data_IF_817204980122
#
_entry.id   IF_817204980122
#
_cell.length_a   1.000
_cell.length_b   1.000
_cell.length_c   1.000
_cell.angle_alpha   90.00
_cell.angle_beta   90.00
_cell.angle_gamma   90.00
#
_symmetry.space_group_name_H-M   'P 1'
#
loop_
_entity.id
_entity.type
_entity.pdbx_description
1 polymer ?
#
# COMPACT_ATOMS: atom_id res chain seq x y z
N UNK A 1 -25.60 0.55 4.44
CA UNK A 1 -26.31 2.24 4.21
C UNK A 1 -25.39 3.15 3.18
N UNK A 2 -26.31 2.79 2.56
CA UNK A 2 -26.12 3.43 1.02
C UNK A 2 -25.53 4.94 1.14
N UNK A 3 -25.96 6.10 1.99
CA UNK A 3 -25.69 7.33 2.79
C UNK A 3 -23.88 7.54 3.41
N UNK A 4 -23.50 6.56 3.76
CA UNK A 4 -22.46 6.54 4.39
C UNK A 4 -21.02 6.12 3.28
N UNK A 5 -21.27 5.53 2.37
CA UNK A 5 -20.44 5.28 1.01
C UNK A 5 -20.29 6.58 -0.02
N UNK A 6 -21.36 7.05 -0.35
CA UNK A 6 -21.34 8.70 -0.94
C UNK A 6 -20.30 9.91 -0.07
N UNK A 7 -19.98 9.78 1.05
CA UNK A 7 -19.33 10.92 1.84
C UNK A 7 -17.55 10.64 1.56
N UNK A 8 -17.35 9.13 1.13
CA UNK A 8 -15.61 9.16 0.73
C UNK A 8 -15.41 9.42 -1.06
N UNK A 9 -16.68 9.61 -1.59
CA UNK A 9 -16.21 10.05 -2.74
C UNK A 9 -16.19 11.70 -2.67
N UNK A 10 -15.96 12.24 -1.98
CA UNK A 10 -16.71 13.91 -2.05
C UNK A 10 -14.80 14.27 -2.12
N UNK A 11 -13.81 14.06 -1.31
CA UNK A 11 -12.85 14.69 -1.85
C UNK A 11 -11.41 14.49 -2.97
N UNK A 12 -11.24 15.64 -3.54
CA UNK A 12 -10.71 15.41 -4.73
C UNK A 12 -9.03 15.27 -4.65
N UNK A 13 -8.21 15.87 -3.81
CA UNK A 13 -7.07 15.34 -3.34
C UNK A 13 -6.88 14.17 -3.97
N UNK A 14 -7.37 13.09 -3.09
CA UNK A 14 -6.69 11.67 -4.21
C UNK A 14 -6.84 12.03 -5.60
N UNK A 15 -7.52 12.81 -6.48
CA UNK A 15 -7.34 13.02 -8.19
C UNK A 15 -6.27 13.35 -8.06
N UNK A 16 -6.11 14.21 -7.24
CA UNK A 16 -4.90 15.29 -7.47
C UNK A 16 -3.42 14.28 -7.52
N UNK A 17 -3.53 13.82 -6.13
CA UNK A 17 -2.61 12.22 -6.25
C UNK A 17 -2.19 11.85 -7.18
N UNK A 18 -3.19 11.09 -7.25
CA UNK A 18 -3.49 9.97 -8.63
C UNK A 18 -2.54 10.22 -9.76
N UNK A 19 -2.50 11.88 -10.70
CA UNK A 19 -1.91 12.17 -11.24
C UNK A 19 -0.92 13.06 -11.29
N UNK A 20 -0.71 13.23 -10.14
CA UNK A 20 0.75 14.49 -9.57
C UNK A 20 2.25 13.93 -10.52
N UNK A 21 2.04 12.49 -10.33
CA UNK A 21 3.78 12.35 -11.09
C UNK A 21 3.99 12.63 -13.38
N UNK A 22 2.67 13.09 -13.28
CA UNK A 22 2.14 13.04 -14.65
C UNK A 22 2.18 15.18 -14.63
N UNK A 23 2.45 15.85 -13.65
CA UNK A 23 2.60 17.23 -13.89
C UNK A 23 3.69 17.97 -13.82
N UNK A 24 3.88 18.94 -14.81
CA UNK A 24 4.95 19.43 -14.63
C UNK A 24 5.32 20.81 -13.63
N UNK A 25 6.55 21.10 -13.66
CA UNK A 25 6.67 21.85 -12.15
C UNK A 25 5.83 22.92 -11.87
N UNK A 26 5.39 23.75 -13.00
CA UNK A 26 4.38 24.38 -12.39
C UNK A 26 2.83 23.80 -11.92
N UNK A 27 2.25 22.77 -12.90
CA UNK A 27 1.20 22.44 -11.92
C UNK A 27 1.37 21.75 -10.85
N UNK A 28 2.40 21.12 -10.56
CA UNK A 28 2.93 20.59 -8.99
C UNK A 28 2.53 21.82 -7.88
N UNK A 29 3.74 23.26 -8.41
CA UNK A 29 3.25 24.22 -7.76
C UNK A 29 1.39 24.12 -7.06
N UNK A 30 0.33 23.95 -8.31
CA UNK A 30 -0.56 23.93 -8.14
C UNK A 30 -1.50 23.05 -7.21
N UNK A 31 -1.00 21.66 -7.59
CA UNK A 31 -1.13 20.22 -6.39
C UNK A 31 -0.75 20.88 -4.94
N UNK A 32 0.38 21.16 -5.15
CA UNK A 32 0.46 21.43 -3.58
C UNK A 32 -0.10 22.51 -2.80
N UNK A 33 -0.64 23.36 -3.47
CA UNK A 33 -1.17 24.36 -2.46
C UNK A 33 -2.21 23.70 -2.29
N UNK A 34 -2.87 23.02 -3.21
CA UNK A 34 -4.28 22.49 -3.30
C UNK A 34 -4.66 20.71 -2.23
N UNK A 35 -2.84 20.59 -2.19
CA UNK A 35 -3.18 19.53 -1.27
C UNK A 35 -2.48 20.04 0.46
N UNK A 36 -1.78 20.70 0.21
CA UNK A 36 -2.23 21.39 1.69
C UNK A 36 -2.38 22.39 2.57
N UNK A 37 -3.42 23.29 1.83
CA UNK A 37 -4.51 24.06 2.14
C UNK A 37 -5.08 24.24 3.40
N UNK A 38 -5.11 24.83 4.53
CA UNK A 38 -5.77 24.78 5.29
C UNK A 38 -6.20 26.36 5.70
N UNK A 39 -5.86 27.45 5.11
CA UNK A 39 -6.48 28.18 5.77
C UNK A 39 -6.87 29.62 4.68
N UNK A 40 -6.43 29.36 3.29
CA UNK A 40 -7.00 30.04 1.83
C UNK A 40 -8.45 29.75 1.69
N UNK A 41 -9.41 30.24 2.16
CA UNK A 41 -10.85 30.57 1.64
C UNK A 41 -11.13 30.68 0.39
N UNK A 42 -10.47 31.90 -0.20
CA UNK A 42 -10.51 32.58 -1.27
C UNK A 42 -9.96 31.65 -3.01
N UNK A 43 -10.53 30.78 -3.05
CA UNK A 43 -10.35 29.50 -4.26
C UNK A 43 -10.50 30.21 -5.36
N UNK A 44 -11.13 31.66 -5.95
CA UNK A 44 -11.20 32.15 -7.18
C UNK A 44 -9.79 32.01 -8.11
N UNK A 45 -10.15 32.01 -9.47
CA UNK A 45 -9.18 31.50 -10.40
C UNK A 45 -7.77 32.81 -10.67
N UNK A 46 -8.58 34.09 -9.85
CA UNK A 46 -8.06 35.36 -9.80
C UNK A 46 -6.50 35.12 -8.65
N UNK A 47 -7.62 35.10 -7.70
CA UNK A 47 -7.00 35.57 -6.06
C UNK A 47 -5.72 33.68 -6.38
N UNK A 48 -6.03 32.42 -6.48
CA UNK A 48 -4.92 31.92 -6.65
C UNK A 48 -3.84 31.92 -7.79
N UNK A 49 -4.23 32.39 -8.82
CA UNK A 49 -3.32 32.83 -9.89
C UNK A 49 -2.23 33.67 -9.54
N UNK A 50 -2.77 34.91 -8.84
CA UNK A 50 -2.02 35.54 -8.26
C UNK A 50 -0.77 35.57 -7.47
N UNK A 51 -1.91 34.37 -6.31
CA UNK A 51 -1.06 33.63 -5.14
C UNK A 51 0.10 33.19 -5.53
N UNK A 52 -0.33 31.97 -6.43
CA UNK A 52 1.12 30.94 -7.19
C UNK A 52 1.61 31.37 -7.70
N UNK A 53 1.61 32.81 -8.53
CA UNK A 53 2.37 33.75 -9.91
C UNK A 53 2.25 32.69 -10.96
N UNK A 54 0.66 32.16 -11.27
CA UNK A 54 0.51 31.24 -12.27
C UNK A 54 -0.43 32.11 -12.81
N UNK A 55 -0.59 31.64 -14.30
CA UNK A 55 -2.06 31.90 -14.94
C UNK A 55 -3.08 31.49 -14.89
N UNK A 56 -4.76 32.22 -15.26
CA UNK A 56 -5.98 31.84 -14.82
C UNK A 56 -5.97 30.52 -15.52
N UNK A 57 -5.35 30.48 -16.95
CA UNK A 57 -4.94 29.26 -18.21
C UNK A 57 -4.87 28.32 -17.63
N UNK A 58 -3.43 28.35 -16.75
CA UNK A 58 -2.74 27.36 -16.29
C UNK A 58 -3.53 26.31 -14.63
N UNK A 59 -4.27 27.56 -14.60
CA UNK A 59 -5.25 26.70 -13.18
C UNK A 59 -6.21 25.61 -13.99
N UNK A 60 -6.79 26.34 -15.03
CA UNK A 60 -7.98 25.46 -16.33
C UNK A 60 -7.51 24.23 -16.63
N UNK A 61 -6.09 24.11 -17.07
CA UNK A 61 -5.13 23.02 -17.36
C UNK A 61 -4.79 22.17 -16.72
N UNK A 62 -4.68 22.24 -15.17
CA UNK A 62 -4.49 21.53 -13.94
C UNK A 62 -5.77 20.57 -13.69
N UNK A 63 -6.63 21.76 -13.81
CA UNK A 63 -7.92 21.57 -13.49
C UNK A 63 -8.44 19.90 -14.68
N UNK A 64 -8.32 20.16 -15.86
CA UNK A 64 -8.68 19.18 -16.68
C UNK A 64 -7.62 18.19 -16.73
N UNK A 65 -6.49 18.09 -16.26
CA UNK A 65 -5.94 16.80 -15.91
C UNK A 65 -6.01 16.27 -14.76
N UNK A 66 -6.55 16.81 -13.45
CA UNK A 66 -6.93 15.96 -13.31
C UNK A 66 -8.51 15.78 -13.34
N UNK A 67 -8.94 15.78 -14.88
CA UNK A 67 -10.28 15.11 -14.98
C UNK A 67 -11.77 16.19 -14.96
N UNK A 68 -11.55 17.12 -14.25
CA UNK A 68 -12.26 17.84 -14.68
C UNK A 68 -12.93 18.95 -15.81
N UNK A 69 -14.22 19.64 -15.93
CA UNK A 69 -13.99 20.09 -17.40
C UNK A 69 -13.47 21.66 -17.07
N UNK A 70 -13.09 22.34 -16.31
CA UNK A 70 -11.87 23.28 -15.76
C UNK A 70 -12.52 23.71 -14.13
N UNK A 71 -11.59 24.90 -13.77
CA UNK A 71 -11.25 25.25 -12.62
C UNK A 71 -11.95 25.54 -11.79
N UNK A 72 -13.07 26.12 -12.23
CA UNK A 72 -14.53 26.27 -11.64
C UNK A 72 -15.20 24.93 -11.17
N UNK A 73 -14.97 24.03 -12.24
CA UNK A 73 -16.16 22.69 -11.38
C UNK A 73 -15.22 22.14 -10.75
N UNK A 74 -13.43 21.97 -10.68
CA UNK A 74 -12.61 21.66 -9.81
C UNK A 74 -12.84 22.10 -8.20
N UNK A 75 -12.53 23.46 -8.30
CA UNK A 75 -13.12 24.20 -7.08
C UNK A 75 -13.71 23.76 -6.66
N UNK A 76 -15.30 23.91 -7.21
CA UNK A 76 -16.61 23.59 -6.53
C UNK A 76 -16.32 22.18 -6.10
N UNK A 77 -15.99 21.22 -6.52
CA UNK A 77 -15.64 19.82 -6.09
C UNK A 77 -14.63 19.43 -4.71
N UNK A 78 -13.58 20.60 -4.62
CA UNK A 78 -12.89 21.03 -3.87
C UNK A 78 -13.32 21.28 -2.63
N UNK A 79 -14.32 22.75 -2.68
CA UNK A 79 -14.98 22.52 -1.45
C UNK A 79 -16.29 21.97 -0.88
N UNK A 80 -16.51 20.77 -1.54
CA UNK A 80 -17.94 19.89 -1.52
C UNK A 80 -17.05 18.98 -0.51
N UNK A 81 -15.86 18.55 -1.15
CA UNK A 81 -15.10 18.07 -0.04
C UNK A 81 -14.58 18.34 1.37
N UNK A 82 -13.95 19.61 1.14
CA UNK A 82 -13.62 20.18 2.62
C UNK A 82 -14.73 20.45 3.39
N UNK A 83 -16.31 20.88 2.80
CA UNK A 83 -17.07 21.15 3.81
C UNK A 83 -17.89 19.64 4.03
N UNK A 84 -17.49 18.01 3.44
CA UNK A 84 -18.05 17.11 3.94
C UNK A 84 -17.69 16.61 5.23
N UNK A 85 -16.52 17.08 5.83
CA UNK A 85 -16.12 16.81 7.11
C UNK A 85 -17.46 16.74 7.72
N UNK A 86 -16.93 15.57 8.75
CA UNK A 86 -18.79 14.85 9.71
C UNK A 86 -18.59 15.97 10.55
N UNK A 87 -19.90 16.68 10.38
CA UNK A 87 -20.33 17.42 11.69
C UNK A 87 -20.36 17.21 12.56
N UNK A 88 -19.09 18.05 13.96
CA UNK A 88 -19.10 17.38 15.47
C UNK A 88 -17.84 15.78 15.28
N UNK A 89 -17.10 15.62 14.44
CA UNK A 89 -16.29 14.59 14.60
C UNK A 89 -14.79 15.60 15.65
N UNK A 90 -14.42 14.61 15.92
CA UNK A 90 -12.84 15.32 16.34
C UNK A 90 -11.68 15.18 16.21
N UNK A 91 -11.11 16.42 16.33
CA UNK A 91 -10.25 16.41 15.24
C UNK A 91 -8.94 15.42 14.75
N UNK A 92 -8.67 14.94 15.91
CA UNK A 92 -7.64 13.45 15.97
C UNK A 92 -8.80 12.36 15.44
N UNK A 93 -9.89 12.39 15.77
CA UNK A 93 -10.64 11.22 14.37
C UNK A 93 -10.59 11.28 12.87
N UNK A 94 -10.74 12.73 12.67
CA UNK A 94 -10.20 13.30 11.39
C UNK A 94 -9.15 12.99 10.41
N UNK A 95 -8.25 13.49 11.34
CA UNK A 95 -6.87 13.20 11.39
C UNK A 95 -6.25 11.70 10.86
N UNK A 96 -6.63 10.54 12.08
CA UNK A 96 -6.45 9.58 11.38
C UNK A 96 -7.21 8.75 10.41
N UNK A 97 -8.33 9.01 10.09
CA UNK A 97 -9.20 8.82 9.13
C UNK A 97 -8.75 9.50 7.25
N UNK A 98 -8.26 10.44 7.62
CA UNK A 98 -7.32 10.91 6.30
C UNK A 98 -6.46 10.57 6.33
N UNK A 99 -5.44 10.45 7.16
CA UNK A 99 -4.04 9.90 6.77
C UNK A 99 -4.29 8.30 6.26
N UNK A 100 -5.46 7.60 6.91
CA UNK A 100 -5.62 6.16 5.87
C UNK A 100 -6.04 6.30 4.71
N UNK A 101 -6.82 7.16 4.16
CA UNK A 101 -7.40 7.70 3.20
C UNK A 101 -6.19 8.10 1.84
N UNK A 102 -5.17 9.16 2.74
CA UNK A 102 -3.52 9.15 1.80
C UNK A 102 -2.79 8.03 1.55
N UNK A 103 -2.93 6.96 2.56
CA UNK A 103 -2.17 5.78 3.12
C UNK A 103 -2.88 4.95 1.33
N UNK A 104 -4.13 4.73 1.19
CA UNK A 104 -4.93 4.07 0.24
C UNK A 104 -4.44 4.54 -1.07
N UNK A 105 -4.56 6.13 -1.08
CA UNK A 105 -3.94 6.52 -2.41
C UNK A 105 -3.01 6.78 -2.85
N UNK A 106 -1.89 6.62 -1.82
CA UNK A 106 -0.47 6.37 -2.15
C UNK A 106 -0.58 4.63 -2.64
N UNK A 107 -0.83 3.95 -2.08
CA UNK A 107 -0.64 2.76 -2.27
C UNK A 107 -1.48 1.89 -3.53
N UNK A 108 -2.64 2.92 -4.48
CA UNK A 108 -3.14 2.62 -5.59
C UNK A 108 -1.67 3.18 -6.54
N UNK A 109 -1.25 4.11 -6.33
CA UNK A 109 -0.28 5.06 -7.41
C UNK A 109 1.04 4.27 -7.14
N UNK A 110 1.18 2.95 -6.30
CA UNK A 110 2.43 2.35 -6.22
C UNK A 110 1.78 0.80 -6.69
N UNK A 111 0.95 0.45 -6.73
CA UNK A 111 0.06 -1.41 -7.13
C UNK A 111 0.79 -1.03 -9.12
N UNK A 112 1.73 -1.83 -9.24
CA UNK A 112 2.25 -2.23 -10.55
C UNK A 112 1.55 -3.72 -10.84
N UNK A 113 0.46 -3.62 -11.74
CA UNK A 113 0.28 -5.20 -12.10
C UNK A 113 0.62 -5.95 -12.79
N UNK A 114 2.34 -5.54 -13.92
CA UNK A 114 3.51 -6.71 -14.08
C UNK A 114 4.10 -6.58 -12.77
N UNK A 115 4.12 -6.25 -11.71
CA UNK A 115 5.08 -6.76 -10.51
C UNK A 115 3.82 -7.49 -10.12
N UNK A 116 3.32 -7.29 -9.63
CA UNK A 116 2.04 -8.25 -8.54
C UNK A 116 1.62 -9.60 -9.30
N UNK A 117 2.18 -9.73 -10.44
CA UNK A 117 1.85 -10.70 -11.45
C UNK A 117 3.24 -11.18 -11.57
N UNK A 118 4.53 -11.06 -11.30
CA UNK A 118 5.67 -11.54 -11.24
C UNK A 118 5.58 -12.38 -10.14
N UNK A 119 5.25 -11.45 -8.68
CA UNK A 119 5.27 -11.89 -7.29
C UNK A 119 4.44 -13.37 -6.99
N UNK A 120 3.05 -12.94 -7.37
CA UNK A 120 1.91 -14.07 -7.43
C UNK A 120 2.79 -15.39 -8.37
N UNK A 121 3.63 -15.49 -9.46
CA UNK A 121 4.31 -16.34 -10.18
C UNK A 121 5.16 -16.70 -9.07
N UNK A 122 6.14 -16.48 -8.33
CA UNK A 122 6.95 -16.90 -7.56
C UNK A 122 6.09 -17.41 -6.59
N UNK A 123 4.75 -17.28 -5.81
CA UNK A 123 4.49 -17.48 -4.34
C UNK A 123 3.63 -19.18 -5.03
N UNK A 124 3.26 -19.13 -6.52
CA UNK A 124 2.85 -20.47 -7.18
C UNK A 124 3.92 -21.49 -7.65
N UNK A 125 5.29 -20.97 -8.00
CA UNK A 125 5.58 -22.31 -9.08
C UNK A 125 7.01 -22.32 -7.47
N UNK A 126 7.19 -21.65 -6.49
CA UNK A 126 7.79 -22.09 -5.25
C UNK A 126 7.24 -23.20 -4.87
N UNK A 127 8.28 -24.58 -4.28
CA UNK A 127 7.41 -25.60 -3.24
C UNK A 127 7.26 -24.83 -1.79
N UNK A 128 8.55 -23.83 -1.44
CA UNK A 128 7.96 -23.32 -0.32
C UNK A 128 8.22 -21.73 -0.24
N UNK A 129 7.49 -20.89 0.55
CA UNK A 129 7.59 -19.84 1.06
C UNK A 129 7.94 -19.54 2.56
N UNK A 130 9.00 -18.19 2.65
CA UNK A 130 8.91 -17.91 4.18
C UNK A 130 8.97 -16.16 3.92
N UNK A 131 8.36 -15.91 4.73
CA UNK A 131 8.28 -14.40 5.10
C UNK A 131 8.80 -14.19 6.59
N UNK A 132 10.07 -13.14 6.94
CA UNK A 132 10.51 -12.49 8.00
C UNK A 132 10.21 -11.56 7.72
N UNK A 133 9.96 -10.72 8.72
CA UNK A 133 9.86 -9.66 9.99
C UNK A 133 9.66 -9.24 10.67
N UNK A 134 9.53 -8.21 11.78
CA UNK A 134 9.85 -7.88 13.21
C UNK A 134 9.04 -7.34 13.78
N UNK A 135 8.70 -6.94 14.89
CA UNK A 135 7.71 -6.61 15.61
C UNK A 135 6.00 -6.70 14.76
N UNK A 136 5.47 -4.85 14.60
CA UNK A 136 4.67 -5.03 13.22
C UNK A 136 4.80 -5.75 12.15
N UNK A 137 5.82 -5.77 11.39
CA UNK A 137 6.13 -6.34 10.40
C UNK A 137 5.93 -7.91 10.32
N UNK A 138 6.04 -8.37 11.98
CA UNK A 138 6.58 -10.03 11.86
C UNK A 138 4.87 -10.10 12.16
N UNK A 139 4.26 -9.36 12.76
CA UNK A 139 2.48 -9.33 12.60
C UNK A 139 1.97 -9.65 11.14
N UNK A 140 2.26 -8.59 10.37
CA UNK A 140 1.94 -8.42 9.47
C UNK A 140 2.33 -9.77 8.14
N UNK A 141 3.01 -10.45 8.78
CA UNK A 141 4.43 -11.59 8.20
C UNK A 141 3.29 -12.81 8.71
N UNK A 142 2.63 -13.05 9.92
CA UNK A 142 1.89 -13.94 10.06
C UNK A 142 0.31 -13.51 9.45
N UNK A 143 -0.23 -12.57 8.94
CA UNK A 143 -1.12 -12.21 8.56
C UNK A 143 -1.03 -12.71 6.99
N UNK A 144 -0.09 -12.91 6.15
CA UNK A 144 0.53 -13.14 5.28
C UNK A 144 0.48 -14.53 4.80
N UNK A 145 0.95 -15.44 5.88
CA UNK A 145 0.99 -16.68 6.26
C UNK A 145 -0.43 -17.19 6.33
N UNK A 146 -1.15 -16.59 7.15
CA UNK A 146 -2.83 -16.98 7.37
C UNK A 146 -3.72 -17.48 6.35
N UNK A 147 -3.53 -16.01 5.16
CA UNK A 147 -4.46 -16.55 4.15
C UNK A 147 -3.75 -16.98 2.85
N UNK A 148 -2.44 -16.91 2.97
CA UNK A 148 -2.09 -17.68 1.43
C UNK A 148 -1.73 -19.00 2.10
N UNK A 149 -1.76 -19.41 2.90
CA UNK A 149 -2.28 -21.08 3.50
C UNK A 149 -3.07 -21.56 3.15
N UNK A 150 -4.19 -20.58 3.48
CA UNK A 150 -5.52 -20.80 2.78
C UNK A 150 -6.12 -21.63 1.44
N UNK A 151 -4.85 -20.31 0.77
CA UNK A 151 -4.95 -20.71 -0.81
C UNK A 151 -4.15 -21.48 -1.32
N UNK A 152 -4.00 -22.33 -0.38
CA UNK A 152 -2.78 -23.77 -0.59
C UNK A 152 -1.34 -23.41 -1.25
N UNK A 153 -0.89 -22.36 -0.23
CA UNK A 153 0.96 -22.12 -0.13
C UNK A 153 1.53 -22.70 0.77
N UNK A 154 2.72 -23.55 0.48
CA UNK A 154 3.34 -23.79 1.77
C UNK A 154 3.77 -22.88 1.98
N UNK A 155 3.49 -22.02 3.23
CA UNK A 155 3.97 -20.69 3.66
C UNK A 155 4.86 -20.95 5.33
N UNK A 156 5.45 -19.98 6.26
CA UNK A 156 5.72 -20.40 7.00
C UNK A 156 6.15 -18.36 7.33
N UNK A 157 5.86 -18.07 8.57
CA UNK A 157 6.30 -16.49 9.19
C UNK A 157 7.49 -17.01 9.90
N UNK A 158 7.99 -16.28 10.30
CA UNK A 158 9.07 -16.26 10.59
C UNK A 158 9.66 -14.71 11.26
N UNK A 159 9.50 -14.39 12.39
CA UNK A 159 9.58 -13.31 13.67
C UNK A 159 10.66 -13.02 14.66
N UNK A 160 11.44 -14.28 14.24
CA UNK A 160 12.67 -14.63 15.40
C UNK A 160 13.82 -14.48 14.82
N UNK A 161 14.70 -14.04 15.32
CA UNK A 161 15.67 -13.61 14.46
C UNK A 161 16.73 -14.15 14.49
N UNK A 162 16.73 -15.22 15.42
CA UNK A 162 17.82 -16.78 15.17
C UNK A 162 17.30 -17.12 14.56
N UNK A 163 16.20 -18.01 14.35
CA UNK A 163 15.26 -18.75 13.39
C UNK A 163 15.56 -18.21 11.94
N UNK A 164 15.26 -16.83 11.92
CA UNK A 164 15.32 -16.59 10.51
C UNK A 164 16.85 -16.63 9.98
N UNK A 165 17.69 -16.27 10.85
CA UNK A 165 19.62 -16.36 10.19
C UNK A 165 19.59 -17.79 9.33
N UNK A 166 19.00 -18.64 10.70
CA UNK A 166 19.65 -20.22 10.55
C UNK A 166 18.34 -20.81 9.17
N UNK A 167 17.21 -20.24 9.14
CA UNK A 167 16.52 -20.72 7.74
C UNK A 167 16.70 -19.77 6.37
N UNK A 168 17.25 -18.90 6.46
CA UNK A 168 17.97 -18.09 5.68
C UNK A 168 19.19 -18.28 4.74
N UNK A 169 20.14 -19.17 5.20
CA UNK A 169 21.54 -19.81 4.67
C UNK A 169 20.68 -21.48 4.37
N UNK A 170 19.59 -21.99 4.94
CA UNK A 170 19.38 -23.02 4.67
C UNK A 170 18.38 -23.13 3.30
N UNK A 171 17.78 -22.48 2.82
CA UNK A 171 17.14 -22.48 1.64
C UNK A 171 17.98 -22.64 0.25
N UNK A 172 17.22 -23.22 -0.70
CA UNK A 172 17.42 -23.37 -2.28
C UNK A 172 16.22 -22.62 -3.34
N UNK A 173 16.82 -22.95 -4.60
CA UNK A 173 16.31 -22.52 -5.81
C UNK A 173 14.49 -23.49 -5.87
N UNK A 174 14.22 -24.12 -4.83
CA UNK A 174 12.42 -24.00 -4.83
C UNK A 174 12.01 -23.38 -4.05
N UNK A 175 12.76 -22.40 -2.46
CA UNK A 175 12.14 -21.55 -2.10
C UNK A 175 11.84 -19.88 -2.83
N UNK A 176 10.91 -19.46 -1.85
CA UNK A 176 10.64 -18.07 -1.58
C UNK A 176 10.97 -17.72 -0.38
N UNK A 177 11.91 -16.23 -0.31
CA UNK A 177 11.66 -15.51 0.99
C UNK A 177 11.38 -14.10 0.64
N UNK A 178 10.00 -13.84 1.55
CA UNK A 178 10.03 -12.54 1.55
C UNK A 178 10.27 -11.52 2.76
N UNK A 179 10.97 -10.23 2.48
CA UNK A 179 11.68 -10.05 3.66
C UNK A 179 10.08 -8.72 3.74
N UNK A 180 9.99 -8.37 5.00
CA UNK A 180 9.07 -6.97 5.57
C UNK A 180 9.62 -6.01 6.12
N UNK A 181 10.08 -4.93 5.50
CA UNK A 181 10.92 -4.27 6.82
C UNK A 181 10.01 -2.41 5.96
N UNK A 182 9.32 -2.03 6.54
CA UNK A 182 8.79 -0.60 6.36
C UNK A 182 9.76 0.63 6.27
N UNK A 183 10.63 0.36 6.66
CA UNK A 183 11.74 1.39 7.29
C UNK A 183 12.82 1.29 5.59
N UNK A 184 12.77 -0.09 5.44
CA UNK A 184 14.13 -0.79 4.57
C UNK A 184 15.35 -0.83 5.01
N UNK A 185 15.36 -0.53 6.93
CA UNK A 185 16.81 -0.85 7.52
C UNK A 185 16.72 -1.49 8.49
N UNK A 186 16.21 -2.16 8.72
CA UNK A 186 15.92 -4.00 9.55
C UNK A 186 17.32 -4.36 9.07
N UNK A 187 18.56 -4.85 9.85
CA UNK A 187 19.56 -5.49 8.93
C UNK A 187 19.37 -7.00 9.05
N UNK A 188 18.38 -7.52 10.34
CA UNK A 188 18.36 -9.06 10.29
C UNK A 188 17.62 -9.39 9.06
N UNK A 189 16.79 -8.23 8.57
CA UNK A 189 15.64 -9.10 7.01
C UNK A 189 16.24 -8.69 6.55
N UNK A 190 17.24 -8.04 5.70
CA UNK A 190 18.32 -7.44 4.88
C UNK A 190 18.97 -8.36 4.73
N UNK A 191 19.49 -8.58 5.66
CA UNK A 191 20.53 -10.12 5.85
C UNK A 191 20.47 -11.16 5.07
N UNK A 192 19.19 -11.64 5.83
CA UNK A 192 18.45 -12.87 6.14
C UNK A 192 17.97 -12.77 4.33
N UNK A 193 17.50 -11.85 3.79
CA UNK A 193 16.85 -11.73 2.05
C UNK A 193 18.50 -11.76 1.47
N UNK A 194 19.32 -11.64 1.88
CA UNK A 194 20.81 -11.76 0.78
C UNK A 194 21.42 -13.29 1.02
N UNK A 195 21.75 -13.82 2.31
CA UNK A 195 21.88 -15.13 2.17
C UNK A 195 20.66 -16.15 2.00
N UNK A 196 19.37 -15.67 1.89
CA UNK A 196 18.64 -16.70 0.88
C UNK A 196 19.12 -16.83 -0.59
N UNK A 197 18.99 -15.63 -1.22
CA UNK A 197 19.45 -14.93 -2.53
C UNK A 197 20.99 -16.09 -2.85
N UNK A 198 21.95 -15.63 -1.64
CA UNK A 198 23.11 -16.64 -2.37
C UNK A 198 23.06 -18.13 -2.15
N UNK A 199 21.86 -18.50 -1.21
CA UNK A 199 20.81 -20.25 -1.64
C UNK A 199 20.26 -20.22 -3.13
N UNK A 200 19.94 -19.24 -4.00
CA UNK A 200 19.52 -19.35 -5.01
C UNK A 200 17.81 -19.38 -4.84
N UNK A 201 17.42 -19.01 -3.56
CA UNK A 201 16.27 -18.42 -3.56
C UNK A 201 15.39 -17.29 -4.00
N UNK A 202 13.97 -17.42 -4.53
CA UNK A 202 13.97 -16.10 -5.08
C UNK A 202 13.54 -14.90 -3.58
N UNK A 203 13.41 -13.96 -3.89
CA UNK A 203 13.73 -13.08 -2.97
C UNK A 203 13.00 -11.79 -2.77
N UNK A 204 12.52 -10.88 -2.59
CA UNK A 204 11.22 -9.92 -2.24
C UNK A 204 11.37 -9.49 -1.36
N UNK A 205 11.44 -7.75 -1.26
CA UNK A 205 11.37 -6.94 -0.08
C UNK A 205 9.89 -6.33 -0.71
N UNK A 206 9.05 -6.00 0.93
CA UNK A 206 8.44 -5.24 0.94
C UNK A 206 8.74 -4.11 1.86
N UNK A 207 8.94 -3.21 1.18
CA UNK A 207 9.54 -1.52 2.07
C UNK A 207 8.83 -0.42 1.41
N UNK A 208 9.42 0.66 2.22
CA UNK A 208 8.94 2.21 1.58
C UNK A 208 9.58 2.30 1.29
N UNK A 209 10.84 2.75 1.19
CA UNK A 209 11.92 3.17 0.91
C UNK A 209 12.24 2.06 -0.75
N UNK A 210 12.71 2.98 -1.51
CA UNK A 210 13.62 2.81 -3.24
C UNK A 210 14.83 2.78 -2.93
N UNK A 211 15.71 1.87 -2.90
CA UNK A 211 17.48 2.26 -3.18
C UNK A 211 17.65 1.13 -4.30
N UNK A 212 18.67 1.44 -4.80
CA UNK A 212 19.53 0.31 -5.63
C UNK A 212 20.59 -0.58 -4.98
N UNK A 213 20.75 -0.49 -3.75
CA UNK A 213 21.09 -1.39 -3.09
C UNK A 213 20.20 -2.55 -2.75
N UNK A 214 19.23 -3.05 -3.46
CA UNK A 214 18.23 -4.42 -2.81
C UNK A 214 18.49 -4.58 -4.31
N UNK A 215 18.95 -4.46 -5.35
CA UNK A 215 18.98 -4.82 -6.46
C UNK A 215 20.21 -6.36 -6.71
N UNK A 216 21.47 -5.80 -5.27
CA UNK A 216 21.80 -7.19 -5.37
C UNK A 216 21.78 -8.04 -4.63
N UNK A 217 19.99 -8.39 -4.00
CA UNK A 217 19.62 -9.48 -3.08
C UNK A 217 18.25 -9.63 -2.92
N UNK A 218 17.85 -8.30 -3.73
CA UNK A 218 16.20 -8.66 -4.31
C UNK A 218 15.78 -8.94 -5.82
N UNK A 219 15.18 -10.02 -5.69
CA UNK A 219 14.08 -10.47 -7.53
C UNK A 219 13.27 -8.90 -7.57
N UNK A 220 12.31 -8.99 -6.58
CA UNK A 220 11.20 -8.13 -6.24
C UNK A 220 11.29 -6.85 -5.37
N UNK A 221 10.85 -5.76 -4.90
CA UNK A 221 11.17 -4.71 -4.53
C UNK A 221 9.57 -4.15 -4.34
N UNK A 222 8.66 -4.49 -3.78
CA UNK A 222 7.21 -4.12 -3.39
C UNK A 222 7.36 -2.56 -2.56
N UNK A 223 7.06 -1.13 -3.23
CA UNK A 223 7.12 -0.26 -2.52
C UNK A 223 5.81 -0.30 -1.60
N UNK A 224 5.97 0.26 -0.70
CA UNK A 224 4.54 0.36 0.91
C UNK A 224 4.31 2.38 0.73
N UNK A 225 3.43 2.03 0.53
CA UNK A 225 2.39 3.82 0.88
C UNK A 225 3.11 4.11 2.28
N UNK A 226 3.67 5.20 2.54
CA UNK A 226 4.07 5.90 3.71
C UNK A 226 3.92 7.09 3.97
N UNK A 227 3.62 7.78 5.31
CA UNK A 227 3.31 9.22 5.75
C UNK A 227 4.55 9.99 5.94
N UNK A 228 5.37 11.12 5.46
CA UNK A 228 6.66 11.50 6.01
C UNK A 228 6.56 11.46 7.61
N UNK A 229 5.36 11.84 8.29
CA UNK A 229 4.81 12.30 9.27
C UNK A 229 4.59 11.45 10.81
N UNK A 230 5.16 9.87 9.86
CA UNK A 230 4.48 8.61 10.75
C UNK A 230 5.99 8.88 11.72
N UNK A 231 6.68 9.33 11.56
CA UNK A 231 8.23 9.55 12.34
C UNK A 231 7.67 10.02 13.91
N UNK A 232 6.39 11.02 14.45
CA UNK A 232 6.31 11.37 15.68
C UNK A 232 5.14 10.08 16.28
N UNK A 233 4.96 8.73 16.72
CA UNK A 233 4.67 8.37 17.23
C UNK A 233 3.07 7.58 17.03
N UNK A 234 2.60 7.38 15.79
CA UNK A 234 1.88 6.62 15.54
C UNK A 234 0.37 6.73 15.93
N UNK A 235 -0.08 7.42 15.57
CA UNK A 235 -1.75 7.62 15.30
C UNK A 235 -2.44 6.07 14.62
N UNK A 236 -1.46 5.71 13.96
CA UNK A 236 -1.56 4.44 12.98
C UNK A 236 -0.47 3.59 12.69
N UNK A 237 -1.32 2.13 12.78
CA UNK A 237 -0.55 1.16 13.35
C UNK A 237 0.54 1.23 11.48
N UNK A 238 1.60 0.94 11.68
CA UNK A 238 2.75 0.71 10.26
C UNK A 238 2.32 -0.20 9.71
N UNK A 239 1.56 -1.35 10.28
CA UNK A 239 0.68 -2.77 9.20
C UNK A 239 -0.44 -2.28 8.50
N UNK A 240 -0.55 -1.06 8.06
CA UNK A 240 -1.54 -0.72 7.60
C UNK A 240 -1.29 -0.84 6.12
N UNK A 241 -0.75 -0.18 5.43
CA UNK A 241 0.10 -0.13 4.08
C UNK A 241 0.58 -1.44 3.53
N UNK A 242 1.10 -2.06 4.63
CA UNK A 242 1.37 -3.70 4.40
C UNK A 242 0.46 -4.41 4.29
N UNK A 243 -0.86 -4.71 4.84
CA UNK A 243 -1.65 -5.24 4.63
C UNK A 243 -2.24 -4.98 3.40
N UNK A 244 -2.44 -3.70 3.34
CA UNK A 244 -3.28 -3.45 1.75
C UNK A 244 -2.08 -4.03 0.20
N UNK A 245 -1.33 -4.15 0.63
CA UNK A 245 -0.40 -5.11 -0.05
C UNK A 245 -0.24 -6.16 -0.20
N UNK A 246 -0.66 -7.14 1.09
CA UNK A 246 -0.79 -8.23 0.92
C UNK A 246 -2.62 -8.42 0.45
N UNK A 247 -3.56 -7.42 0.63
CA UNK A 247 -4.66 -7.94 0.20
C UNK A 247 -4.43 -7.83 -1.63
N UNK A 248 -4.10 -7.05 -2.15
CA UNK A 248 -3.85 -6.76 -3.56
C UNK A 248 -3.12 -7.71 -3.94
N UNK A 249 -1.89 -8.10 -3.46
CA UNK A 249 -1.48 -9.95 -3.92
C UNK A 249 -2.77 -10.85 -3.54
N UNK A 250 -2.80 -11.11 -2.51
CA UNK A 250 -4.11 -11.93 -2.31
C UNK A 250 -4.90 -12.41 -3.34
N UNK A 251 -5.77 -11.23 -3.71
CA UNK A 251 -6.27 -10.81 -4.02
C UNK A 251 -6.43 -11.24 -5.67
N UNK A 252 -5.52 -10.55 -6.36
CA UNK A 252 -4.83 -11.44 -7.35
C UNK A 252 -4.09 -12.38 -7.63
N UNK A 253 -3.76 -12.91 -6.70
CA UNK A 253 -3.74 -14.41 -6.79
C UNK A 253 -4.63 -15.53 -6.32
N UNK A 254 -6.05 -14.94 -5.85
CA UNK A 254 -7.38 -16.10 -6.03
C UNK A 254 -7.83 -16.02 -7.58
N UNK A 255 -7.21 -14.95 -8.28
CA UNK A 255 -7.65 -14.69 -9.59
C UNK A 255 -6.98 -16.22 -10.77
N UNK A 256 -6.16 -15.82 -10.31
CA UNK A 256 -5.07 -17.25 -10.79
C UNK A 256 -5.74 -18.55 -10.19
N UNK A 257 -6.11 -19.38 -10.88
CA UNK A 257 -6.78 -20.76 -11.36
C UNK A 257 -7.60 -20.45 -9.90
N UNK A 258 -8.42 -19.53 -10.29
CA UNK A 258 -9.91 -19.49 -9.19
C UNK A 258 -11.00 -20.57 -8.48
N UNK A 259 -10.94 -21.65 -9.94
CA UNK A 259 -11.44 -22.02 -9.33
C UNK A 259 -11.19 -23.59 -8.20
N UNK A 260 -9.67 -23.94 -8.08
CA UNK A 260 -8.73 -24.56 -7.57
C UNK A 260 -8.61 -23.91 -6.29
N UNK A 261 -8.51 -23.13 -5.90
CA UNK A 261 -8.08 -22.00 -4.76
C UNK A 261 -9.48 -21.94 -3.88
N UNK A 262 -10.69 -21.84 -4.88
CA UNK A 262 -11.99 -21.25 -4.17
C UNK A 262 -12.32 -22.71 -3.16
N UNK A 263 -12.01 -23.84 -4.05
CA UNK A 263 -12.47 -25.38 -3.70
C UNK A 263 -11.29 -25.60 -2.37
N UNK A 264 -10.39 -25.28 -2.65
CA UNK A 264 -9.06 -25.60 -1.27
C UNK A 264 -9.45 -24.66 -0.24
N UNK A 265 -10.05 -23.22 -0.31
CA UNK A 265 -11.09 -22.45 0.64
C UNK A 265 -11.67 -23.20 1.78
N UNK A 266 -12.59 -23.49 1.14
CA UNK A 266 -14.41 -23.77 0.92
C UNK A 266 -14.06 -25.08 1.54
N UNK A 267 -12.92 -25.98 1.26
CA UNK A 267 -12.83 -26.81 1.93
C UNK A 267 -12.13 -26.99 3.33
N UNK A 268 -11.22 -26.19 3.40
CA UNK A 268 -10.62 -25.49 4.87
C UNK A 268 -11.20 -24.83 5.53
N UNK A 269 -12.11 -24.17 5.13
CA UNK A 269 -13.14 -23.60 6.23
C UNK A 269 -14.30 -24.83 6.61
N UNK A 270 -14.73 -25.55 5.91
CA UNK A 270 -15.79 -26.69 6.39
C UNK A 270 -14.88 -27.37 7.53
N UNK A 271 -13.47 -28.32 6.98
CA UNK A 271 -13.12 -28.64 7.91
C UNK A 271 -12.75 -27.87 9.30
N UNK A 272 -12.27 -27.06 9.08
CA UNK A 272 -12.19 -25.89 10.49
C UNK A 272 -13.45 -26.07 11.57
N UNK A 273 -15.14 -25.92 10.44
CA UNK A 273 -16.13 -26.04 11.01
C UNK A 273 -16.64 -27.67 11.83
N UNK A 274 -16.21 -28.53 11.42
CA UNK A 274 -16.26 -29.87 11.67
C UNK A 274 -15.32 -30.30 13.17
N UNK A 275 -14.20 -29.59 13.38
CA UNK A 275 -13.09 -29.77 14.22
C UNK A 275 -14.12 -29.30 15.76
N UNK A 276 -14.51 -28.10 15.60
CA UNK A 276 -15.22 -27.41 16.65
C UNK A 276 -16.78 -28.03 17.24
N UNK A 277 -17.14 -29.27 16.13
CA UNK A 277 -18.58 -29.46 16.74
C UNK A 277 -18.28 -31.16 17.77
N UNK A 278 -17.13 -31.43 17.21
CA UNK A 278 -16.65 -32.65 18.45
C UNK A 278 -15.86 -32.49 19.39
N UNK A 279 -15.84 -31.06 20.29
CA UNK A 279 -15.27 -30.97 21.47
C UNK A 279 -16.55 -30.44 22.09
#
# INVERSE_FOLDING_TARGET
>A
DLRSMEHFEKSIIPVIESVYPSFTPLERTVADFFIHNTDESDLSARHVSELLYVSEASLSRFAKKCGYTGYREFVYRYQEGLNAALPGTDDHIKQVLNTYQELLNKSYSLADRAQIDRICHILTSKRRVYVYGLGSSGLSAQEMKLRFMLAGVDIEAITDIHIMKMNAVLLNESCAAIGITVSGQTPEVLRALGAAKEKGASTILFTSRSSSDYDAFCDEVLLLAVKEHLKNGGAISPQFPILVMIDVLYSHFLTTDSERKEALYEYAVTKLRDIQVDG
#
